data_IF_342135420232
#
_entry.id   IF_342135420232
#
_cell.length_a   1.000
_cell.length_b   1.000
_cell.length_c   1.000
_cell.angle_alpha   90.00
_cell.angle_beta   90.00
_cell.angle_gamma   90.00
#
_symmetry.space_group_name_H-M   'P 1'
#
loop_
_entity.id
_entity.type
_entity.pdbx_description
1 polymer ?
#
# COMPACT_ATOMS: atom_id res chain seq x y z
N UNK A 1 18.83 0.12 10.69
CA UNK A 1 18.42 1.22 9.60
C UNK A 1 16.98 2.19 9.97
N UNK A 2 17.05 3.04 8.95
CA UNK A 2 15.59 3.75 9.38
C UNK A 2 14.65 3.95 8.07
N UNK A 3 13.20 3.53 8.20
CA UNK A 3 12.59 3.58 6.92
C UNK A 3 11.70 4.67 7.25
N UNK A 4 11.79 4.91 5.34
CA UNK A 4 10.43 6.24 4.95
C UNK A 4 9.02 5.29 5.14
N UNK A 5 8.65 6.44 5.99
CA UNK A 5 6.93 5.02 5.71
C UNK A 5 5.90 6.45 4.91
N UNK A 6 4.86 5.95 4.53
CA UNK A 6 4.04 6.70 3.28
C UNK A 6 2.99 7.18 4.25
N UNK A 7 3.22 8.68 4.17
CA UNK A 7 2.08 9.49 4.93
C UNK A 7 0.94 9.28 4.35
N UNK A 8 -0.95 9.36 5.24
CA UNK A 8 -1.79 9.02 4.41
C UNK A 8 -2.12 9.88 3.45
N UNK A 9 -1.71 10.94 3.51
CA UNK A 9 -1.78 11.93 2.30
C UNK A 9 -1.76 11.79 1.21
N UNK A 10 0.14 10.95 0.82
CA UNK A 10 0.18 10.48 -0.48
C UNK A 10 -0.24 8.97 -0.63
N UNK A 11 -1.05 8.28 0.62
CA UNK A 11 -1.73 7.08 -0.06
C UNK A 11 -3.48 7.49 -0.47
N UNK A 12 -3.86 8.61 -0.23
CA UNK A 12 -5.15 8.80 -1.08
C UNK A 12 -4.74 9.90 -1.80
N UNK A 13 -3.76 10.24 -1.90
CA UNK A 13 -3.63 10.58 -3.68
C UNK A 13 -3.49 9.91 -5.07
N UNK A 14 -2.71 8.58 -3.81
CA UNK A 14 -2.55 7.27 -4.74
C UNK A 14 -3.87 6.72 -5.47
N UNK A 15 -4.90 6.25 -4.50
CA UNK A 15 -5.91 6.27 -4.54
C UNK A 15 -6.94 6.94 -5.61
N UNK A 16 -6.82 8.04 -5.45
CA UNK A 16 -7.79 9.33 -6.12
C UNK A 16 -7.04 9.09 -8.08
N UNK A 17 -5.85 8.82 -7.94
CA UNK A 17 -5.06 8.57 -9.38
C UNK A 17 -5.47 7.41 -9.49
N UNK A 18 -5.79 6.18 -9.08
CA UNK A 18 -6.09 4.98 -9.44
C UNK A 18 -7.11 4.76 -9.83
N UNK A 19 -7.84 6.04 -9.01
CA UNK A 19 -9.44 5.82 -9.45
C UNK A 19 -10.10 6.80 -10.71
N UNK A 20 -9.01 7.67 -11.02
CA UNK A 20 -8.86 8.42 -12.14
C UNK A 20 -8.52 7.52 -13.40
N UNK A 21 -7.14 6.76 -13.39
CA UNK A 21 -6.94 6.02 -14.45
C UNK A 21 -7.83 4.91 -14.89
N UNK A 22 -8.62 4.70 -13.96
CA UNK A 22 -9.31 3.15 -14.33
C UNK A 22 -10.39 2.88 -13.78
N UNK A 23 -11.52 4.08 -13.46
CA UNK A 23 -12.39 4.12 -12.57
C UNK A 23 -12.89 3.48 -11.49
N UNK A 24 -13.91 3.80 -11.05
CA UNK A 24 -14.41 3.08 -9.62
C UNK A 24 -14.75 4.48 -8.89
N UNK A 25 -15.52 3.52 -7.72
CA UNK A 25 -15.82 4.63 -6.73
C UNK A 25 -15.34 5.31 -5.99
N UNK A 26 -15.25 6.62 -6.12
CA UNK A 26 -14.26 7.89 -5.11
C UNK A 26 -14.38 7.67 -3.65
N UNK A 27 -13.79 7.93 -2.65
CA UNK A 27 -13.89 8.21 -1.15
C UNK A 27 -13.57 7.19 -0.47
N UNK A 28 -13.42 7.42 1.03
CA UNK A 28 -12.98 6.93 2.35
C UNK A 28 -14.12 6.69 2.71
N UNK A 29 -14.43 5.06 2.95
CA UNK A 29 -15.22 4.50 3.36
C UNK A 29 -15.27 4.45 5.36
N UNK A 30 -14.03 4.46 5.37
CA UNK A 30 -13.69 4.01 7.19
C UNK A 30 -12.35 4.71 7.13
N UNK A 31 -11.97 5.76 7.77
CA UNK A 31 -10.85 6.37 7.82
C UNK A 31 -10.05 5.62 9.18
N UNK A 32 -10.35 5.34 10.10
CA UNK A 32 -9.74 4.21 10.98
C UNK A 32 -9.47 2.99 10.42
N UNK A 33 -10.08 2.63 9.34
CA UNK A 33 -9.30 1.53 8.74
C UNK A 33 -8.33 1.73 7.89
N UNK A 34 -8.01 3.22 7.46
CA UNK A 34 -6.74 3.36 6.37
C UNK A 34 -5.55 4.12 7.66
N UNK A 35 -5.64 4.53 8.94
CA UNK A 35 -4.46 4.64 9.87
C UNK A 35 -4.10 3.32 10.43
N UNK A 36 -5.82 2.01 10.23
CA UNK A 36 -4.88 0.81 10.75
C UNK A 36 -4.21 0.24 10.37
N UNK A 37 -4.26 0.29 8.62
CA UNK A 37 -4.08 -0.05 7.31
C UNK A 37 -2.07 0.50 7.50
N UNK A 38 -2.03 2.01 7.36
CA UNK A 38 -0.56 2.09 7.56
C UNK A 38 0.39 2.13 8.86
N UNK A 39 -0.42 1.97 9.61
CA UNK A 39 0.45 1.81 10.95
C UNK A 39 0.65 0.66 11.54
N UNK A 40 0.16 -0.60 10.52
CA UNK A 40 0.83 -1.76 10.60
C UNK A 40 2.20 -1.60 10.30
N UNK A 41 2.65 -1.55 8.96
CA UNK A 41 4.02 -1.33 8.88
C UNK A 41 4.97 -0.67 9.57
N UNK A 42 4.15 0.42 9.86
CA UNK A 42 5.37 1.13 11.23
C UNK A 42 5.27 0.48 12.68
N UNK A 43 4.31 -0.28 13.37
CA UNK A 43 4.01 -0.81 14.09
C UNK A 43 5.42 -2.27 13.70
N UNK A 44 5.31 -2.84 13.08
CA UNK A 44 6.11 -3.81 12.39
C UNK A 44 7.74 -3.66 12.36
N UNK A 45 8.31 -2.30 12.10
CA UNK A 45 9.04 -1.86 12.26
C UNK A 45 9.61 -1.54 13.76
N UNK A 46 9.20 -1.00 14.57
CA UNK A 46 8.71 -0.72 15.91
C UNK A 46 9.13 -1.55 16.50
N UNK A 47 8.63 -2.75 16.26
CA UNK A 47 8.30 -3.81 17.58
C UNK A 47 9.27 -5.10 17.03
N UNK A 48 9.79 -5.24 15.40
CA UNK A 48 10.73 -6.19 15.14
C UNK A 48 11.91 -5.48 14.83
N UNK A 49 12.09 -6.65 13.72
CA UNK A 49 13.31 -6.11 12.97
C UNK A 49 12.91 -6.89 10.87
N UNK A 50 11.91 -6.22 10.57
CA UNK A 50 11.08 -6.67 9.39
C UNK A 50 12.42 -6.33 8.28
N UNK A 51 12.04 -7.26 7.28
CA UNK A 51 12.90 -7.19 6.01
C UNK A 51 11.99 -6.05 5.17
N UNK A 52 12.13 -5.38 4.36
CA UNK A 52 11.90 -4.37 3.57
C UNK A 52 10.36 -4.73 2.77
N UNK A 53 10.66 -6.19 2.47
CA UNK A 53 9.52 -6.78 1.74
C UNK A 53 8.58 -7.25 2.89
N UNK A 54 8.94 -7.56 3.63
CA UNK A 54 7.98 -7.67 4.90
C UNK A 54 7.00 -6.59 5.03
N UNK A 55 7.28 -5.37 4.96
CA UNK A 55 6.90 -3.67 5.46
C UNK A 55 6.45 -3.67 3.85
N UNK A 56 6.72 -4.16 2.73
CA UNK A 56 6.32 -3.58 1.52
C UNK A 56 4.64 -4.68 2.05
N UNK A 57 4.83 -6.12 1.79
CA UNK A 57 4.08 -7.03 2.05
C UNK A 57 2.71 -6.45 2.92
N UNK A 58 3.20 -5.96 4.35
CA UNK A 58 2.07 -5.14 5.42
C UNK A 58 1.20 -3.90 5.09
N UNK A 59 1.74 -3.36 3.68
CA UNK A 59 0.92 -1.68 3.11
C UNK A 59 -0.16 -2.71 2.32
N UNK A 60 0.33 -4.02 1.14
CA UNK A 60 -0.57 -4.58 0.76
C UNK A 60 -1.56 -5.48 1.46
N UNK A 61 -1.70 -6.01 2.50
CA UNK A 61 -2.11 -6.49 3.41
C UNK A 61 -3.46 -5.44 4.15
N UNK A 62 -2.56 -4.85 4.90
CA UNK A 62 -3.40 -3.46 5.24
C UNK A 62 -4.70 -2.92 4.79
N UNK A 63 -3.92 -2.27 3.80
CA UNK A 63 -4.87 -1.24 2.38
C UNK A 63 -5.71 -2.25 1.84
N UNK A 64 -5.39 -3.73 1.28
CA UNK A 64 -6.59 -4.67 0.65
C UNK A 64 -7.45 -5.09 1.75
N UNK A 65 -7.07 -5.38 2.76
CA UNK A 65 -7.84 -6.28 3.50
C UNK A 65 -8.46 -5.21 4.15
N UNK A 66 -8.17 -4.17 4.40
CA UNK A 66 -9.09 -3.21 5.32
C UNK A 66 -10.10 -2.59 4.86
N UNK A 67 -10.18 -2.63 3.19
CA UNK A 67 -10.99 -1.91 2.82
C UNK A 67 -11.48 -0.37 3.26
N UNK A 68 -10.47 0.08 3.33
CA UNK A 68 -10.66 1.46 3.94
C UNK A 68 -11.13 2.61 2.86
N UNK A 69 -11.26 2.50 1.31
CA UNK A 69 -11.87 3.11 0.81
C UNK A 69 -13.22 2.58 -0.32
N UNK A 70 -13.83 3.00 -0.28
CA UNK A 70 -15.31 2.30 -1.15
C UNK A 70 -14.84 1.60 -2.71
N UNK A 71 -13.84 1.59 -3.36
CA UNK A 71 -13.69 0.99 -4.14
C UNK A 71 -12.04 0.95 -4.40
N UNK A 72 -10.93 0.59 -5.07
CA UNK A 72 -10.06 0.40 -5.29
C UNK A 72 -9.11 -0.11 -4.81
N UNK A 73 -9.13 -0.58 -3.41
CA UNK A 73 -8.38 -1.01 -2.13
C UNK A 73 -7.44 -2.12 -2.91
N UNK A 74 -7.27 -2.66 -3.82
CA UNK A 74 -5.98 -3.55 -4.03
C UNK A 74 -5.30 -2.69 -5.10
N UNK A 75 -6.08 -1.55 -5.71
CA UNK A 75 -4.93 -1.25 -6.36
C UNK A 75 -4.24 -0.21 -5.74
N UNK A 76 -4.59 0.63 -4.61
CA UNK A 76 -4.26 1.55 -3.31
C UNK A 76 -3.11 0.70 -3.32
N UNK A 77 -3.14 -0.61 -2.95
CA UNK A 77 -2.36 -1.37 -1.74
C UNK A 77 -0.94 -1.72 -2.77
N UNK A 78 -1.62 -1.71 -4.46
CA UNK A 78 0.02 -2.01 -4.94
C UNK A 78 0.45 -1.13 -5.09
N UNK A 79 0.19 0.35 -5.74
CA UNK A 79 1.06 1.07 -5.82
C UNK A 79 1.47 2.14 -4.37
N UNK A 80 0.29 1.34 -3.04
CA UNK A 80 1.86 2.14 -2.01
C UNK A 80 2.70 1.30 -1.52
N UNK A 81 2.62 -0.10 -1.70
CA UNK A 81 4.14 -1.29 -1.65
C UNK A 81 4.84 -0.57 -2.47
N UNK A 82 4.89 -0.46 -3.98
CA UNK A 82 5.62 -0.02 -4.76
C UNK A 82 6.16 1.16 -4.94
N UNK A 83 4.97 2.29 -4.00
CA UNK A 83 5.92 3.57 -4.19
C UNK A 83 6.64 3.65 -2.27
N UNK A 84 6.16 2.70 -1.42
CA UNK A 84 7.30 2.37 0.00
C UNK A 84 8.32 1.70 -0.48
N UNK A 85 8.55 1.22 -1.44
CA UNK A 85 9.66 0.06 -1.86
C UNK A 85 10.60 1.06 -2.46
N UNK A 86 10.17 2.36 -3.57
CA UNK A 86 10.97 3.17 -4.24
C UNK A 86 11.57 4.30 -3.49
N UNK A 87 10.69 4.92 -2.28
CA UNK A 87 11.22 5.69 -1.29
C UNK A 87 12.09 5.47 -0.33
N UNK A 88 12.34 3.88 -0.32
CA UNK A 88 13.56 2.78 0.48
C UNK A 88 14.66 2.97 -0.45
N UNK A 89 14.47 3.21 -1.50
CA UNK A 89 15.59 3.24 -2.79
C UNK A 89 15.35 1.03 -3.19
N UNK A 90 14.36 0.85 -3.34
CA UNK A 90 14.43 -0.79 -3.64
C UNK A 90 13.52 -0.35 -5.33
N UNK A 91 13.46 -1.14 -6.34
CA UNK A 91 12.96 -1.32 -7.51
C UNK A 91 11.95 -2.51 -7.13
N UNK A 92 10.31 -2.46 -7.65
CA UNK A 92 9.62 -3.53 -7.61
C UNK A 92 9.66 -4.11 -9.14
N UNK A 93 9.86 -5.10 -9.49
CA UNK A 93 10.15 -5.58 -10.58
C UNK A 93 8.94 -6.95 -10.81
N UNK A 94 8.15 -6.70 -11.41
CA UNK A 94 7.20 -8.22 -12.12
C UNK A 94 7.39 -8.55 -13.89
N UNK A 95 7.17 -9.81 -13.73
CA UNK A 95 6.59 -10.51 -14.93
C UNK A 95 5.29 -10.24 -15.30
N UNK A 96 5.16 -10.38 -16.52
CA UNK A 96 3.28 -10.21 -16.62
C UNK A 96 3.03 -11.16 -16.46
N UNK A 97 3.33 -12.41 -16.34
CA UNK A 97 2.67 -13.55 -14.89
C UNK A 97 2.51 -14.71 -16.35
N UNK A 98 3.70 -15.35 -16.53
CA UNK A 98 3.50 -16.51 -16.95
C UNK A 98 3.00 -17.58 -16.56
N UNK A 99 0.98 -17.60 -16.35
CA UNK A 99 0.39 -18.78 -16.03
C UNK A 99 1.10 -19.66 -16.90
N UNK A 100 1.59 -21.30 -16.49
CA UNK A 100 2.36 -22.30 -17.08
C UNK A 100 0.77 -22.45 -17.40
N UNK A 101 1.17 -22.60 -19.10
CA UNK A 101 0.30 -23.91 -19.99
C UNK A 101 -0.13 -24.81 -19.70
#
# INVERSE_FOLDING_TARGET
MSWEFLSRRAVEAMHAEQSRRNGGAQGLRDENALESALARAENKANYGDPSIEELAAAYIFGIAGNHAFVDGNKRTAMVAAGAFLIINGYGLTADDGTIYE
#
